data_IF_381292111549
#
_entry.id   IF_381292111549
#
_cell.length_a   1.000
_cell.length_b   1.000
_cell.length_c   1.000
_cell.angle_alpha   90.00
_cell.angle_beta   90.00
_cell.angle_gamma   90.00
#
_symmetry.space_group_name_H-M   'P 1'
#
loop_
_entity.id
_entity.type
_entity.pdbx_description
1 polymer ?
#
# COMPACT_ATOMS: atom_id res chain seq x y z
N UNK A 1 3.39 -18.36 -0.03
CA UNK A 1 4.14 -19.43 1.47
C UNK A 1 2.31 -18.69 2.48
N UNK A 2 1.96 -17.17 2.67
CA UNK A 2 0.78 -16.85 3.53
C UNK A 2 -0.51 -17.25 2.83
N UNK A 3 -1.02 -17.45 1.56
CA UNK A 3 -1.69 -18.37 1.52
C UNK A 3 -2.13 -19.65 1.25
N UNK A 4 -1.06 -20.29 1.37
CA UNK A 4 -1.32 -21.59 1.53
C UNK A 4 -0.81 -21.79 3.02
N UNK A 5 -0.65 -20.97 3.98
CA UNK A 5 -1.45 -21.16 5.42
C UNK A 5 -2.37 -20.60 5.77
N UNK A 6 -3.27 -20.15 4.90
CA UNK A 6 -4.69 -20.22 5.47
C UNK A 6 -4.64 -18.21 5.52
N UNK A 7 -4.05 -17.52 5.13
CA UNK A 7 -4.01 -16.23 4.54
C UNK A 7 -5.18 -15.50 3.64
N UNK A 8 -6.07 -14.85 3.82
CA UNK A 8 -7.49 -14.92 3.12
C UNK A 8 -7.01 -12.76 2.58
N UNK A 9 -6.73 -11.98 3.28
CA UNK A 9 -5.99 -10.86 3.03
C UNK A 9 -4.72 -10.42 3.24
N UNK A 10 -4.28 -9.19 3.12
CA UNK A 10 -2.71 -8.53 3.32
C UNK A 10 -3.18 -7.38 3.74
N UNK A 11 -2.52 -6.64 4.09
CA UNK A 11 -2.46 -5.30 4.72
C UNK A 11 -1.22 -4.65 4.33
N UNK A 12 -0.97 -3.48 3.27
CA UNK A 12 -0.14 -2.41 3.03
C UNK A 12 -0.15 -1.16 3.50
N UNK A 13 0.67 -1.00 4.12
CA UNK A 13 0.46 0.89 4.64
C UNK A 13 1.82 1.50 4.31
N UNK A 14 1.21 2.68 3.79
CA UNK A 14 2.44 3.58 3.06
C UNK A 14 2.24 5.26 3.85
N UNK A 15 3.24 6.02 3.90
CA UNK A 15 2.93 6.91 5.03
C UNK A 15 3.14 8.26 4.22
N UNK A 16 2.02 9.53 3.94
CA UNK A 16 2.18 10.46 3.74
C UNK A 16 2.35 11.78 4.77
N UNK A 17 3.09 12.60 4.78
CA UNK A 17 3.57 13.64 5.79
C UNK A 17 3.01 14.85 5.26
N UNK A 18 1.92 15.47 5.95
CA UNK A 18 1.62 17.13 5.77
C UNK A 18 2.78 17.94 6.28
N UNK A 19 3.49 19.08 5.48
CA UNK A 19 3.78 20.09 6.03
C UNK A 19 3.85 21.09 4.99
N UNK A 20 4.77 22.18 4.86
CA UNK A 20 4.88 23.32 3.94
C UNK A 20 5.37 22.82 2.84
N UNK A 21 5.93 21.53 2.58
CA UNK A 21 6.59 21.33 1.03
C UNK A 21 6.46 19.83 0.91
N UNK A 22 5.64 19.06 2.09
CA UNK A 22 5.47 17.23 2.17
C UNK A 22 3.57 17.25 2.24
N UNK A 23 3.03 16.04 1.45
CA UNK A 23 3.96 15.30 0.26
C UNK A 23 4.41 16.34 -0.68
N UNK A 24 5.41 15.48 -1.49
CA UNK A 24 5.77 15.87 -2.69
C UNK A 24 5.24 15.49 -3.75
N UNK A 25 5.17 15.94 -4.73
CA UNK A 25 4.46 15.33 -5.80
C UNK A 25 4.97 13.71 -6.34
N UNK A 26 6.46 13.67 -5.78
CA UNK A 26 7.56 12.51 -6.15
C UNK A 26 6.36 11.42 -5.13
N UNK A 27 6.74 11.95 -3.99
CA UNK A 27 5.84 11.07 -2.73
C UNK A 27 4.92 10.34 -2.82
N UNK A 28 3.84 11.55 -3.64
CA UNK A 28 2.20 10.99 -3.66
C UNK A 28 2.08 9.65 -4.57
N UNK A 29 2.97 10.19 -5.95
CA UNK A 29 3.38 9.34 -7.18
C UNK A 29 4.10 7.56 -6.65
N UNK A 30 5.22 7.68 -5.91
CA UNK A 30 5.36 6.62 -5.69
C UNK A 30 4.89 5.76 -4.73
N UNK A 31 4.37 5.97 -3.44
CA UNK A 31 2.83 5.56 -2.85
C UNK A 31 2.19 4.93 -3.70
N UNK A 32 1.88 5.70 -4.80
CA UNK A 32 0.41 5.22 -5.18
C UNK A 32 0.76 3.65 -6.22
N UNK A 33 2.49 4.07 -6.59
CA UNK A 33 3.16 3.11 -7.45
C UNK A 33 3.12 1.69 -6.57
N UNK A 34 3.63 2.09 -5.49
CA UNK A 34 3.87 1.10 -4.15
C UNK A 34 2.51 0.53 -3.83
N UNK A 35 1.37 0.54 -3.91
CA UNK A 35 0.51 0.56 -3.23
C UNK A 35 -0.66 -0.68 -4.52
N UNK A 36 -0.25 0.40 -5.29
CA UNK A 36 -0.74 -0.65 -6.50
C UNK A 36 -0.46 -1.81 -6.91
N UNK A 37 1.52 -1.80 -7.49
CA UNK A 37 1.58 -3.19 -7.58
C UNK A 37 1.59 -4.08 -5.98
N UNK A 38 1.70 -3.97 -5.05
CA UNK A 38 0.95 -4.65 -4.16
C UNK A 38 -0.30 -5.19 -3.88
N UNK A 39 -1.26 -4.55 -4.15
CA UNK A 39 -2.51 -4.71 -4.60
C UNK A 39 -2.32 -6.04 -5.44
N UNK A 40 -1.82 -5.43 -7.13
CA UNK A 40 -1.74 -6.46 -7.67
C UNK A 40 -1.32 -7.63 -7.84
N UNK A 41 -0.45 -7.67 -7.36
CA UNK A 41 0.39 -9.26 -6.62
C UNK A 41 -0.50 -9.78 -5.51
N UNK A 42 -0.61 -9.29 -4.58
CA UNK A 42 -1.69 -10.03 -3.37
C UNK A 42 -2.85 -10.61 -4.58
N UNK A 43 -3.81 -9.81 -5.16
CA UNK A 43 -4.64 -10.68 -6.53
C UNK A 43 -4.03 -11.85 -6.85
N UNK A 44 -3.31 -11.68 -7.96
CA UNK A 44 -2.63 -12.70 -8.11
C UNK A 44 -2.03 -13.81 -7.47
N UNK A 45 -2.27 -13.78 -6.22
CA UNK A 45 -1.70 -14.98 -5.43
C UNK A 45 -3.15 -15.33 -4.55
N UNK A 46 -4.61 -14.50 -4.99
CA UNK A 46 -5.50 -14.72 -4.06
C UNK A 46 -5.89 -14.11 -2.83
N UNK A 47 -4.72 -13.36 -2.45
CA UNK A 47 -5.29 -12.40 -1.08
C UNK A 47 -5.97 -11.00 -1.67
N UNK A 48 -7.02 -10.83 -1.10
CA UNK A 48 -7.30 -9.31 -0.94
C UNK A 48 -6.65 -8.77 0.03
N UNK A 49 -6.18 -7.15 -1.29
CA UNK A 49 -5.50 -6.67 -0.52
C UNK A 49 -6.06 -5.64 0.42
N UNK A 50 -5.88 -4.76 1.48
CA UNK A 50 -6.07 -3.67 2.38
C UNK A 50 -4.68 -2.73 1.71
N UNK A 51 -5.46 -1.68 1.22
CA UNK A 51 -4.37 -0.18 0.71
C UNK A 51 -4.67 0.74 1.32
N UNK A 52 -3.87 1.08 2.08
CA UNK A 52 -4.07 2.02 3.03
C UNK A 52 -2.43 3.28 2.97
N UNK A 53 -3.04 4.23 2.65
CA UNK A 53 -2.47 5.36 2.42
C UNK A 53 -2.29 6.24 4.02
N UNK A 54 -1.89 6.11 4.49
CA UNK A 54 -1.73 6.82 6.01
C UNK A 54 -1.29 8.50 5.57
N UNK A 55 -2.28 8.93 5.98
CA UNK A 55 -1.74 10.58 6.49
C UNK A 55 -0.95 10.93 7.82
N UNK A 56 -0.14 11.43 8.18
CA UNK A 56 0.14 11.81 9.51
C UNK A 56 0.18 12.99 9.53
N UNK A 57 -0.53 13.94 10.40
CA UNK A 57 -0.32 15.11 11.03
C UNK A 57 0.51 16.15 10.52
#
# INVERSE_FOLDING_TARGET
>A
QYKKDGADFAKWRCVLKISEHTPSHLAILENANVLARYASICQQNGIVPIVEPEILP
#
